data_IF_882994850353
#
_entry.id   IF_882994850353
#
_cell.length_a   1.000
_cell.length_b   1.000
_cell.length_c   1.000
_cell.angle_alpha   90.00
_cell.angle_beta   90.00
_cell.angle_gamma   90.00
#
_symmetry.space_group_name_H-M   'P 1'
#
loop_
_entity.id
_entity.type
_entity.pdbx_description
1 polymer ?
#
# COMPACT_ATOMS: atom_id res chain seq x y z
N UNK A 1 10.12 13.22 10.36
CA UNK A 1 10.60 13.33 9.09
C UNK A 1 9.76 13.24 7.79
N UNK A 2 9.49 14.53 6.74
CA UNK A 2 8.95 14.32 5.78
C UNK A 2 9.88 14.13 4.24
N UNK A 3 9.48 12.76 3.84
CA UNK A 3 10.55 12.14 2.43
C UNK A 3 9.47 12.70 1.30
N UNK A 4 10.77 13.00 0.57
CA UNK A 4 9.96 14.09 -1.01
C UNK A 4 10.37 12.66 -2.16
N UNK A 5 8.59 11.73 -2.40
CA UNK A 5 9.23 11.06 -3.55
C UNK A 5 8.32 11.29 -5.19
N UNK A 6 9.45 11.18 -5.69
CA UNK A 6 8.83 11.76 -7.08
C UNK A 6 8.92 10.57 -7.85
N UNK A 7 7.45 10.45 -8.54
CA UNK A 7 6.80 9.66 -9.66
C UNK A 7 7.21 10.26 -11.05
N UNK A 8 7.62 9.28 -11.67
CA UNK A 8 7.62 9.67 -13.44
C UNK A 8 6.65 8.46 -14.00
N UNK A 9 5.67 9.33 -15.42
CA UNK A 9 4.99 8.29 -15.49
C UNK A 9 5.67 7.49 -16.68
N UNK A 10 5.54 6.13 -16.61
CA UNK A 10 6.27 4.88 -17.58
C UNK A 10 5.45 5.53 -18.67
N UNK A 11 6.85 5.60 -19.76
CA UNK A 11 6.55 5.58 -21.14
C UNK A 11 5.98 4.52 -21.39
N UNK A 12 4.45 4.16 -21.94
CA UNK A 12 4.43 3.17 -22.67
C UNK A 12 4.15 3.35 -23.99
N UNK A 13 5.11 2.20 -24.63
CA UNK A 13 5.52 1.72 -25.72
C UNK A 13 4.11 1.06 -26.46
N UNK A 14 3.39 1.66 -26.59
CA UNK A 14 2.30 0.95 -27.86
C UNK A 14 3.44 0.00 -28.74
N UNK A 15 2.70 -1.64 -27.95
CA UNK A 15 3.06 -2.72 -28.87
C UNK A 15 2.78 -3.05 -30.48
N UNK A 16 3.40 -3.47 -30.94
CA UNK A 16 3.30 -2.95 -32.44
C UNK A 16 2.72 -4.33 -33.37
N UNK A 17 1.63 -4.22 -33.25
CA UNK A 17 0.73 -5.67 -33.59
C UNK A 17 0.83 -5.25 -35.93
N UNK A 18 1.77 -6.10 -36.37
CA UNK A 18 1.78 -5.87 -37.93
C UNK A 18 1.10 -6.79 -38.30
N UNK A 19 -0.25 -6.34 -38.91
CA UNK A 19 -1.19 -7.51 -39.93
C UNK A 19 -1.94 -6.09 -40.11
N UNK A 20 -2.38 -5.90 -41.47
CA UNK A 20 -2.18 -6.33 -43.10
C UNK A 20 -2.34 -5.65 -43.89
N UNK A 21 -1.40 -6.19 -45.32
CA UNK A 21 -1.86 -5.28 -46.60
C UNK A 21 -2.95 -4.98 -47.50
N UNK A 22 -3.45 -3.92 -47.44
CA UNK A 22 -4.89 -3.60 -48.30
C UNK A 22 -4.78 -2.40 -48.94
N UNK A 23 -4.29 -2.74 -50.05
CA UNK A 23 -4.35 -1.56 -51.25
C UNK A 23 -5.96 -1.01 -51.38
N UNK A 24 -6.23 -0.03 -51.73
CA UNK A 24 -6.14 0.75 -53.17
C UNK A 24 -6.39 2.36 -53.43
N UNK A 25 -6.20 2.44 -54.31
CA UNK A 25 -6.08 4.77 -54.77
C UNK A 25 -7.25 4.44 -55.57
N UNK A 26 -7.89 5.54 -55.19
CA UNK A 26 -8.59 6.58 -56.63
C UNK A 26 -8.11 8.40 -56.15
N UNK A 27 -8.37 8.70 -57.48
CA UNK A 27 -8.61 10.06 -57.55
C UNK A 27 -9.30 10.59 -58.74
N UNK A 28 -9.49 11.74 -58.85
CA UNK A 28 -10.03 13.23 -58.39
C UNK A 28 -11.16 13.51 -59.20
N UNK A 29 -12.04 14.21 -58.38
CA UNK A 29 -12.88 15.23 -59.27
C UNK A 29 -13.61 16.52 -58.33
N UNK A 30 -12.82 17.63 -59.25
CA UNK A 30 -13.12 19.31 -58.89
C UNK A 30 -13.12 19.72 -57.64
N UNK A 31 -12.92 20.91 -57.97
CA UNK A 31 -12.35 21.86 -57.11
C UNK A 31 -12.79 22.69 -56.54
N UNK A 32 -12.97 23.42 -54.97
CA UNK A 32 -13.06 24.52 -54.40
C UNK A 32 -11.58 25.48 -54.59
N UNK A 33 -12.15 26.76 -55.29
CA UNK A 33 -10.96 27.69 -54.70
C UNK A 33 -10.11 27.67 -53.62
N UNK A 34 -8.72 27.72 -53.30
CA UNK A 34 -8.13 27.82 -52.44
C UNK A 34 -8.35 27.93 -51.10
N UNK A 35 -7.60 26.20 -50.69
CA UNK A 35 -7.46 26.84 -48.91
C UNK A 35 -6.37 25.61 -48.77
N UNK A 36 -5.17 26.63 -48.04
CA UNK A 36 -3.82 25.42 -47.37
C UNK A 36 -4.30 25.70 -46.08
N UNK A 37 -4.40 24.74 -45.28
CA UNK A 37 -4.56 24.93 -44.16
C UNK A 37 -3.55 23.61 -43.56
N UNK A 38 -2.21 23.69 -43.39
CA UNK A 38 -1.07 22.56 -42.77
C UNK A 38 -1.61 22.70 -41.20
N UNK A 39 -2.26 21.54 -40.55
CA UNK A 39 -1.66 21.06 -38.70
C UNK A 39 -1.16 19.69 -38.95
N UNK A 40 -0.29 19.90 -39.17
CA UNK A 40 1.07 18.94 -38.15
C UNK A 40 0.13 17.93 -37.89
N UNK A 41 1.03 16.66 -38.41
CA UNK A 41 0.86 15.48 -37.65
C UNK A 41 0.95 15.48 -36.62
N UNK A 42 -0.04 14.71 -35.79
CA UNK A 42 0.17 14.08 -34.55
C UNK A 42 1.42 13.06 -34.09
N UNK A 43 2.08 12.80 -35.67
CA UNK A 43 3.27 12.09 -35.91
C UNK A 43 5.01 12.90 -35.20
N UNK A 44 4.79 13.98 -34.50
CA UNK A 44 6.16 14.82 -34.36
C UNK A 44 5.89 15.44 -32.95
N UNK A 45 4.79 15.52 -32.29
CA UNK A 45 5.07 15.87 -31.00
C UNK A 45 4.21 15.36 -30.23
N UNK A 46 4.56 13.84 -29.73
CA UNK A 46 3.98 13.63 -28.47
C UNK A 46 4.51 14.63 -27.18
N UNK A 47 3.15 15.66 -26.84
CA UNK A 47 3.13 16.24 -25.43
C UNK A 47 3.91 15.42 -24.52
N UNK A 48 5.32 15.12 -24.83
CA UNK A 48 5.82 14.50 -23.19
C UNK A 48 5.64 14.93 -21.94
N UNK A 49 4.86 16.24 -21.71
CA UNK A 49 4.52 16.24 -20.23
C UNK A 49 4.27 15.20 -19.51
N UNK A 50 5.81 14.52 -19.11
CA UNK A 50 5.59 13.36 -17.59
C UNK A 50 4.86 14.89 -16.84
N UNK A 51 4.08 14.12 -16.56
CA UNK A 51 3.69 14.64 -14.90
C UNK A 51 4.16 14.38 -14.37
N UNK A 52 5.16 14.95 -13.60
CA UNK A 52 5.90 14.53 -12.70
C UNK A 52 5.15 15.33 -11.31
N UNK A 53 4.56 13.87 -10.44
CA UNK A 53 3.53 13.95 -9.58
C UNK A 53 4.33 13.75 -8.11
N UNK A 54 4.74 14.63 -7.55
CA UNK A 54 5.22 14.46 -6.33
C UNK A 54 4.12 14.51 -4.88
N UNK A 55 4.64 14.00 -4.51
CA UNK A 55 4.34 12.77 -2.84
C UNK A 55 5.07 13.39 -1.99
N UNK A 56 4.19 14.02 -0.63
CA UNK A 56 5.02 14.14 -0.01
C UNK A 56 4.80 12.91 1.23
N UNK A 57 5.44 12.12 1.98
CA UNK A 57 5.06 10.87 3.02
C UNK A 57 5.70 11.40 4.28
N UNK A 58 4.88 11.27 5.25
CA UNK A 58 5.37 11.11 6.67
C UNK A 58 5.54 10.19 7.30
N UNK A 59 6.96 9.63 8.02
CA UNK A 59 6.98 8.77 8.36
C UNK A 59 6.08 8.72 9.87
N UNK A 60 5.02 8.02 10.67
CA UNK A 60 4.95 7.73 12.15
C UNK A 60 6.00 7.83 12.62
N UNK A 61 5.75 8.95 13.97
CA UNK A 61 6.95 8.63 14.99
C UNK A 61 7.78 6.71 15.30
N UNK A 62 8.59 6.54 15.88
CA UNK A 62 8.91 5.44 16.09
C UNK A 62 8.73 3.96 15.28
N UNK A 63 8.38 4.26 14.14
CA UNK A 63 7.99 3.35 12.85
C UNK A 63 9.73 2.96 12.62
N UNK A 64 10.94 3.26 12.89
CA UNK A 64 12.11 2.85 12.10
C UNK A 64 12.41 1.86 13.52
N UNK A 65 12.42 2.26 14.56
CA UNK A 65 12.22 1.78 16.32
C UNK A 65 11.48 0.67 16.07
N UNK A 66 10.13 0.50 15.56
CA UNK A 66 9.40 -0.72 15.73
C UNK A 66 9.47 -1.64 14.65
N UNK A 67 9.92 -0.81 13.41
CA UNK A 67 10.75 -2.58 12.35
C UNK A 67 11.64 -2.96 13.28
N UNK A 68 12.80 -2.06 13.69
CA UNK A 68 14.14 -2.84 14.54
C UNK A 68 13.91 -4.27 15.11
N UNK A 69 12.90 -3.27 15.56
CA UNK A 69 12.12 -4.00 17.37
C UNK A 69 11.95 -5.45 16.78
N UNK A 70 10.72 -5.49 16.04
CA UNK A 70 10.09 -6.77 15.27
C UNK A 70 11.09 -7.63 14.80
N UNK A 71 12.07 -6.87 14.11
CA UNK A 71 13.39 -7.72 13.79
C UNK A 71 14.22 -8.50 14.53
N UNK A 72 14.78 -7.71 15.69
CA UNK A 72 15.13 -8.15 16.51
C UNK A 72 14.92 -9.35 17.58
N UNK A 73 13.39 -9.18 17.38
CA UNK A 73 12.23 -10.35 17.67
C UNK A 73 12.10 -11.41 17.55
N UNK A 74 13.01 -11.07 15.84
CA UNK A 74 13.10 -12.67 14.93
C UNK A 74 11.40 -13.13 14.49
N UNK A 75 10.38 -11.56 14.74
CA UNK A 75 8.79 -11.79 13.96
C UNK A 75 9.30 -11.36 12.46
N UNK A 76 8.93 -11.94 11.36
CA UNK A 76 9.10 -12.03 10.12
C UNK A 76 7.61 -10.54 9.43
N UNK A 77 8.33 -9.71 9.04
CA UNK A 77 7.62 -8.63 8.77
C UNK A 77 7.36 -8.60 7.10
N UNK A 78 5.83 -8.03 7.17
CA UNK A 78 5.00 -8.34 5.86
C UNK A 78 4.05 -7.31 6.17
N UNK A 79 4.48 -6.38 4.82
CA UNK A 79 3.88 -5.16 4.41
C UNK A 79 2.84 -5.86 3.76
N UNK A 80 1.10 -5.35 4.30
CA UNK A 80 -0.11 -5.67 3.40
C UNK A 80 -0.65 -4.72 3.25
N UNK A 81 -0.66 -3.92 2.24
CA UNK A 81 -1.20 -2.89 1.91
C UNK A 81 -2.30 -3.11 0.63
N UNK A 82 -3.17 -2.28 0.91
CA UNK A 82 -4.49 -2.11 -0.14
C UNK A 82 -3.70 -0.87 -1.11
N UNK A 83 -2.83 -0.18 -1.33
CA UNK A 83 -1.99 0.39 -2.01
C UNK A 83 -1.57 -0.50 -3.14
N UNK A 84 -1.35 0.65 -4.45
CA UNK A 84 -1.11 -0.11 -6.17
C UNK A 84 0.73 -0.38 -5.44
N UNK A 85 0.96 -1.19 -5.85
CA UNK A 85 2.63 -1.67 -5.66
C UNK A 85 3.20 -0.20 -6.32
N UNK A 86 3.16 0.38 -8.11
CA UNK A 86 4.00 1.29 -8.37
C UNK A 86 3.59 2.24 -7.86
N UNK A 87 3.31 2.95 -6.31
CA UNK A 87 3.68 3.80 -5.46
C UNK A 87 3.80 3.11 -3.70
N UNK A 88 3.09 1.96 -3.48
CA UNK A 88 4.00 1.57 -2.29
C UNK A 88 5.30 1.15 -2.41
N UNK A 89 5.58 0.47 -3.38
CA UNK A 89 7.14 0.47 -3.51
C UNK A 89 7.94 1.16 -3.23
N UNK A 90 7.95 2.66 -3.78
CA UNK A 90 8.46 3.34 -4.09
C UNK A 90 9.07 4.20 -2.24
N UNK A 91 7.78 4.28 -1.68
CA UNK A 91 7.47 4.51 -0.13
C UNK A 91 8.31 3.44 1.13
N UNK A 92 7.79 2.27 0.79
CA UNK A 92 8.61 1.35 1.23
C UNK A 92 10.19 0.70 1.43
N UNK A 93 10.47 1.17 0.13
CA UNK A 93 12.35 1.09 -0.47
C UNK A 93 12.84 2.16 0.56
N UNK A 94 12.16 3.73 0.64
CA UNK A 94 12.53 4.70 1.40
C UNK A 94 12.80 4.16 3.03
N UNK A 95 11.53 3.67 3.44
CA UNK A 95 11.07 3.38 4.95
C UNK A 95 11.99 2.58 5.59
N UNK A 96 12.28 1.40 4.81
CA UNK A 96 12.93 0.08 5.44
C UNK A 96 14.42 0.18 4.34
N UNK A 97 15.19 1.17 4.56
CA UNK A 97 16.85 0.94 4.14
C UNK A 97 18.01 -0.50 4.80
N UNK A 98 17.46 -1.08 5.28
CA UNK A 98 17.56 -1.88 6.62
C UNK A 98 17.67 -3.29 5.50
N UNK A 99 16.22 -3.40 5.21
CA UNK A 99 15.85 -5.17 4.25
C UNK A 99 15.06 -5.66 5.22
N UNK A 100 14.41 -5.01 6.37
CA UNK A 100 13.72 -5.70 7.45
C UNK A 100 12.41 -6.57 7.23
N UNK A 101 11.93 -6.20 6.26
CA UNK A 101 10.89 -6.38 5.70
C UNK A 101 10.82 -7.54 5.05
N UNK A 102 10.08 -8.70 5.01
CA UNK A 102 10.67 -10.69 4.33
C UNK A 102 9.60 -10.27 3.53
N UNK A 103 8.37 -9.77 3.08
CA UNK A 103 7.66 -9.99 2.03
C UNK A 103 6.60 -8.35 1.69
N UNK A 104 6.67 -8.35 0.90
CA UNK A 104 5.31 -7.28 0.53
C UNK A 104 4.04 -7.87 -0.41
N UNK A 105 3.08 -7.32 0.06
CA UNK A 105 1.53 -7.87 -0.70
C UNK A 105 1.00 -6.40 -0.82
N UNK A 106 0.47 -6.10 -2.05
CA UNK A 106 -0.32 -5.15 -2.54
C UNK A 106 -1.88 -5.17 -2.73
N UNK A 107 -2.21 -4.15 -3.61
CA UNK A 107 -3.73 -4.20 -3.65
C UNK A 107 -4.28 -5.73 -4.38
N UNK A 108 -3.42 -6.18 -5.57
CA UNK A 108 -3.42 -7.07 -6.32
C UNK A 108 -3.90 -8.52 -5.21
N UNK A 109 -3.12 -8.28 -4.12
CA UNK A 109 -3.20 -9.34 -3.41
C UNK A 109 -4.74 -9.50 -2.20
N UNK A 110 -5.26 -8.15 -2.19
CA UNK A 110 -6.21 -7.95 -1.10
C UNK A 110 -7.61 -9.13 -2.12
N UNK A 111 -8.28 -9.32 -1.51
CA UNK A 111 -9.56 -9.82 -1.65
C UNK A 111 -10.72 -8.53 -1.24
N UNK A 112 -11.58 -8.63 -2.99
CA UNK A 112 -12.37 -7.58 -3.07
C UNK A 112 -13.90 -8.06 -2.58
N UNK A 113 -14.69 -6.92 -1.70
CA UNK A 113 -15.94 -7.39 -0.83
C UNK A 113 -16.33 -6.40 -0.78
N UNK A 114 -17.69 -6.26 -1.22
CA UNK A 114 -18.69 -4.63 -1.61
C UNK A 114 -17.61 -3.92 -2.20
N UNK A 115 -16.55 -3.96 -2.79
CA UNK A 115 -16.01 -2.71 -3.32
C UNK A 115 -14.94 -2.26 -2.52
N UNK A 116 -14.92 -2.94 -1.35
CA UNK A 116 -13.62 -3.16 -0.40
C UNK A 116 -12.52 -3.61 -0.30
N UNK A 117 -11.26 -3.38 -0.26
CA UNK A 117 -10.22 -4.17 -0.03
C UNK A 117 -10.26 -4.81 1.39
N UNK A 118 -9.91 -6.07 1.08
CA UNK A 118 -10.20 -7.17 2.81
C UNK A 118 -8.86 -7.97 2.78
N UNK A 119 -7.76 -7.68 3.28
CA UNK A 119 -6.48 -8.36 3.41
C UNK A 119 -6.84 -9.82 4.25
N UNK A 120 -6.97 -10.62 3.69
CA UNK A 120 -7.20 -12.24 4.09
C UNK A 120 -5.64 -12.92 4.23
N UNK A 121 -6.13 -13.15 6.00
CA UNK A 121 -4.68 -13.23 6.12
C UNK A 121 -4.71 -15.18 5.64
N UNK A 122 -5.77 -15.86 5.67
CA UNK A 122 -5.07 -17.38 5.25
C UNK A 122 -4.83 -17.42 4.08
N UNK A 123 -4.79 -16.45 3.16
CA UNK A 123 -3.72 -16.07 1.96
C UNK A 123 -2.62 -16.05 1.68
N UNK A 124 -1.89 -15.60 3.13
CA UNK A 124 -0.52 -15.10 2.96
C UNK A 124 0.12 -16.34 3.19
N UNK A 125 -0.32 -17.73 3.59
CA UNK A 125 0.08 -19.40 3.98
C UNK A 125 1.19 -19.21 4.90
N UNK A 126 0.33 -18.36 5.84
CA UNK A 126 0.85 -18.51 7.62
C UNK A 126 -0.27 -18.94 8.42
N UNK A 127 0.32 -19.83 9.49
CA UNK A 127 -0.50 -20.24 10.15
C UNK A 127 -1.39 -19.16 11.40
N UNK A 128 -3.07 -19.10 11.49
CA UNK A 128 -3.62 -18.14 12.14
C UNK A 128 -3.12 -18.24 13.33
N UNK A 129 -2.59 -19.00 14.20
CA UNK A 129 -1.96 -18.83 15.61
C UNK A 129 -1.27 -18.06 15.83
N UNK A 130 -0.54 -17.88 14.75
CA UNK A 130 1.26 -17.18 15.29
C UNK A 130 1.11 -15.82 13.97
N UNK A 131 0.06 -15.65 13.26
CA UNK A 131 -0.39 -14.17 12.31
C UNK A 131 -1.10 -13.09 12.62
N UNK A 132 -0.55 -12.28 13.18
CA UNK A 132 -1.24 -10.99 13.56
C UNK A 132 -1.14 -9.93 12.60
N UNK A 133 -2.10 -8.80 12.64
CA UNK A 133 -2.65 -7.78 11.34
C UNK A 133 -3.09 -6.90 12.26
N UNK A 134 -1.78 -5.81 11.89
CA UNK A 134 -2.16 -4.75 13.05
C UNK A 134 -2.32 -3.38 11.44
N UNK A 135 -3.76 -3.17 11.74
CA UNK A 135 -4.24 -2.18 10.80
C UNK A 135 -5.18 -0.81 11.44
N UNK A 136 -5.49 0.30 10.92
CA UNK A 136 -6.35 1.35 11.41
C UNK A 136 -7.66 1.45 10.60
N UNK A 137 -8.09 0.35 9.85
CA UNK A 137 -9.36 0.24 9.10
C UNK A 137 -9.77 -1.08 9.40
N UNK A 138 -10.90 -1.36 10.77
CA UNK A 138 -11.88 -2.96 10.06
C UNK A 138 -12.12 -3.47 9.47
N UNK A 139 -12.05 -2.60 8.21
CA UNK A 139 -12.75 -3.41 7.26
C UNK A 139 -11.66 -3.81 6.37
N UNK A 140 -10.30 -4.29 6.74
CA UNK A 140 -9.03 -4.31 6.12
C UNK A 140 -9.12 -6.02 6.53
N UNK A 141 -9.81 -6.36 7.84
CA UNK A 141 -9.23 -7.14 8.34
C UNK A 141 -10.79 -8.01 8.78
N UNK A 142 -11.55 -7.34 8.15
CA UNK A 142 -12.95 -8.24 8.60
C UNK A 142 -12.83 -10.02 8.38
N UNK A 143 -12.54 -10.10 7.77
CA UNK A 143 -12.13 -11.68 7.40
C UNK A 143 -11.53 -12.55 9.06
N UNK A 144 -10.44 -11.86 9.61
CA UNK A 144 -10.00 -12.89 10.51
C UNK A 144 -9.61 -11.72 11.99
N UNK A 145 -11.04 -11.01 12.59
CA UNK A 145 -10.94 -9.86 13.77
C UNK A 145 -10.13 -10.25 15.20
N UNK A 146 -10.30 -11.97 15.12
CA UNK A 146 -9.15 -12.15 16.71
C UNK A 146 -7.84 -11.90 16.30
N UNK A 147 -7.58 -11.80 15.39
CA UNK A 147 -5.85 -11.59 14.42
C UNK A 147 -5.60 -10.24 14.49
N UNK A 148 -6.07 -9.34 14.96
CA UNK A 148 -6.14 -8.02 14.46
C UNK A 148 -5.71 -7.00 16.22
N UNK A 149 -4.69 -6.14 15.62
CA UNK A 149 -4.50 -5.33 16.54
C UNK A 149 -4.84 -3.83 15.42
N UNK A 150 -6.00 -3.58 16.29
CA UNK A 150 -6.70 -2.03 15.73
C UNK A 150 -5.59 -1.05 16.65
N UNK A 151 -5.51 -0.07 15.09
CA UNK A 151 -4.57 1.09 15.93
C UNK A 151 -5.16 2.61 14.84
N UNK A 152 -4.91 3.62 15.81
CA UNK A 152 -5.05 4.91 15.27
C UNK A 152 -4.83 5.45 14.20
N UNK A 153 -5.82 5.15 13.14
CA UNK A 153 -4.79 6.24 11.99
C UNK A 153 -4.18 7.39 12.37
N UNK A 154 -2.88 7.48 11.83
CA UNK A 154 -2.18 9.15 11.91
C UNK A 154 -2.30 10.10 11.08
N UNK A 155 -2.44 10.56 12.03
CA UNK A 155 -2.68 12.31 11.29
C UNK A 155 -1.82 13.22 11.35
N UNK A 156 -0.93 12.48 11.18
CA UNK A 156 0.49 13.77 11.20
C UNK A 156 0.61 14.42 12.50
N UNK A 157 0.29 13.64 13.74
CA UNK A 157 0.55 14.13 14.84
C UNK A 157 2.30 13.55 15.60
N UNK A 158 3.07 14.25 15.78
CA UNK A 158 4.09 14.38 15.85
C UNK A 158 4.99 13.36 17.19
N UNK A 159 3.98 13.97 18.17
CA UNK A 159 3.88 13.11 19.80
C UNK A 159 3.01 12.33 19.07
N UNK A 160 2.22 11.47 18.51
CA UNK A 160 2.29 9.78 18.40
C UNK A 160 2.71 8.94 19.09
N UNK A 161 2.29 8.43 19.98
CA UNK A 161 3.41 7.16 20.81
C UNK A 161 2.52 5.77 20.36
N UNK A 162 1.39 6.12 19.13
CA UNK A 162 0.75 4.33 19.28
C UNK A 162 1.94 3.17 18.94
N UNK A 163 2.85 3.25 18.34
CA UNK A 163 4.04 2.31 17.48
C UNK A 163 4.98 2.22 19.00
N UNK A 164 4.92 2.55 19.37
CA UNK A 164 5.94 2.97 21.19
C UNK A 164 4.93 1.52 21.71
N UNK A 165 3.04 1.50 22.23
CA UNK A 165 2.77 1.06 22.74
C UNK A 165 2.47 -0.66 22.05
N UNK A 166 2.49 -0.38 20.92
CA UNK A 166 2.54 -1.81 19.92
C UNK A 166 3.87 -2.50 19.99
N UNK A 167 5.17 -1.75 20.30
CA UNK A 167 6.35 -2.50 20.91
C UNK A 167 6.22 -3.48 22.36
N UNK A 168 5.52 -2.22 22.87
CA UNK A 168 4.39 -3.05 24.64
C UNK A 168 4.04 -4.44 24.51
N UNK A 169 3.08 -4.20 23.24
CA UNK A 169 2.17 -5.51 23.03
C UNK A 169 3.23 -6.87 22.33
N UNK A 170 4.15 -6.61 21.41
CA UNK A 170 4.56 -7.79 20.74
C UNK A 170 5.93 -7.82 22.11
N UNK A 171 6.34 -7.13 22.64
CA UNK A 171 7.23 -7.50 23.73
C UNK A 171 6.86 -8.04 24.81
N UNK A 172 5.83 -8.21 25.41
CA UNK A 172 5.14 -8.72 26.76
C UNK A 172 3.99 -9.98 26.32
N UNK A 173 2.86 -9.85 25.38
CA UNK A 173 2.01 -10.80 25.41
C UNK A 173 2.32 -11.54 24.14
N UNK A 174 3.62 -11.79 22.91
CA UNK A 174 3.22 -12.32 22.32
C UNK A 174 4.54 -13.46 22.86
N UNK A 175 5.41 -13.07 23.74
CA UNK A 175 6.82 -14.04 23.95
C UNK A 175 6.14 -15.46 24.68
N UNK A 176 4.90 -15.33 25.68
CA UNK A 176 4.19 -16.18 26.50
C UNK A 176 3.20 -16.76 25.72
N UNK A 177 2.58 -16.58 24.71
CA UNK A 177 1.37 -16.79 24.04
C UNK A 177 1.51 -17.91 22.76
N UNK A 178 0.72 -19.35 23.28
CA UNK A 178 1.14 -20.25 22.31
C UNK A 178 -0.05 -19.83 21.07
N UNK A 179 -0.90 -19.59 21.05
CA UNK A 179 -1.80 -19.33 20.34
C UNK A 179 -1.63 -17.33 20.27
N UNK A 180 -1.54 -16.68 19.56
CA UNK A 180 -1.59 -14.69 18.84
C UNK A 180 -2.88 -14.70 19.42
N UNK A 181 -3.79 -15.23 19.22
CA UNK A 181 -5.22 -14.72 19.40
C UNK A 181 -5.87 -14.15 20.28
N UNK A 182 -5.19 -15.40 21.48
CA UNK A 182 -5.27 -14.84 22.94
C UNK A 182 -4.26 -14.10 23.40
N UNK A 183 -3.27 -13.69 22.78
CA UNK A 183 -2.43 -12.35 23.17
C UNK A 183 -3.40 -10.81 22.26
N UNK A 184 -3.12 -10.78 21.50
CA UNK A 184 -4.83 -10.31 21.13
C UNK A 184 -5.93 -9.67 22.02
N UNK A 185 -6.10 -10.75 22.10
CA UNK A 185 -7.52 -10.73 23.18
C UNK A 185 -7.24 -9.75 24.49
N UNK A 186 -6.64 -10.28 25.33
CA UNK A 186 -5.48 -9.94 26.47
C UNK A 186 -5.23 -8.69 25.89
N UNK A 187 -4.53 -8.00 25.67
CA UNK A 187 -3.65 -6.61 24.82
C UNK A 187 -4.89 -5.79 24.93
N UNK A 188 -5.92 -6.20 23.99
CA UNK A 188 -6.93 -5.51 23.98
C UNK A 188 -8.00 -5.28 25.05
N UNK A 189 -8.70 -6.45 26.04
CA UNK A 189 -8.77 -6.07 27.40
C UNK A 189 -8.22 -5.31 28.04
N UNK A 190 -6.77 -5.12 28.53
CA UNK A 190 -5.91 -4.54 28.88
C UNK A 190 -6.10 -2.86 28.54
N UNK A 191 -6.43 -2.72 27.57
CA UNK A 191 -6.82 -1.26 27.06
C UNK A 191 -8.24 -1.08 27.27
N UNK A 192 -8.60 -1.71 27.66
CA UNK A 192 -10.04 -1.91 27.94
C UNK A 192 -10.43 -1.18 29.58
N UNK A 193 -9.04 -1.88 30.22
CA UNK A 193 -9.57 -1.28 31.46
C UNK A 193 -8.91 -0.04 32.11
N UNK A 194 -8.10 0.46 30.85
CA UNK A 194 -6.92 1.38 30.97
C UNK A 194 -7.71 2.55 30.45
N UNK A 195 -8.98 2.81 29.78
CA UNK A 195 -10.08 3.70 29.52
C UNK A 195 -9.75 4.25 27.83
N UNK A 196 -9.22 3.19 26.93
CA UNK A 196 -9.11 3.80 25.95
C UNK A 196 -9.90 3.34 24.80
N UNK A 197 -10.90 3.51 25.61
CA UNK A 197 -12.36 2.46 25.18
C UNK A 197 -12.74 3.12 23.74
N UNK A 198 -12.40 4.22 23.29
CA UNK A 198 -13.43 5.20 22.59
C UNK A 198 -12.73 4.61 21.13
N UNK A 199 -11.87 4.23 20.72
CA UNK A 199 -10.80 4.26 20.01
C UNK A 199 -10.71 3.07 18.80
N UNK A 200 -11.48 1.93 19.64
CA UNK A 200 -11.41 0.53 19.01
C UNK A 200 -12.55 -0.33 19.15
N UNK A 201 -13.72 0.39 19.55
CA UNK A 201 -14.98 -0.26 19.19
C UNK A 201 -14.93 -0.28 18.18
N UNK A 202 -15.07 -1.63 17.24
CA UNK A 202 -15.64 -2.42 16.09
C UNK A 202 -17.22 -2.00 16.46
#
# INVERSE_FOLDING_TARGET
MVSKIVKRTPTKSLRNRNKIHGRRRKSPAKSPTAAVVASINRSIHTCRRRLKVEFFVLKRPFVDEFLSFLSRSSFEIVIFTAGIEEYASLVIDRLDPKGLISYRLYRDSCREIDGRFVKDLESVGRELDRAVIVDDNPCSYQLQPSNAVPVRPFTDDLGDEELKGLMGFFGGFFDSAEDVRDAVRDYLDDLNVVGEKFIYSV
#
